data_IF_681597583396
#
_entry.id   IF_681597583396
#
_cell.length_a   1.000
_cell.length_b   1.000
_cell.length_c   1.000
_cell.angle_alpha   90.00
_cell.angle_beta   90.00
_cell.angle_gamma   90.00
#
_symmetry.space_group_name_H-M   'P 1'
#
loop_
_entity.id
_entity.type
_entity.pdbx_description
1 polymer ?
#
# COMPACT_ATOMS: atom_id res chain seq x y z
N UNK A 1 -5.36 -2.66 25.81
CA UNK A 1 -5.07 -1.18 25.86
C UNK A 1 -6.45 -0.41 25.35
N UNK A 2 -6.92 0.89 25.82
CA UNK A 2 -7.58 1.51 25.42
C UNK A 2 -7.34 1.91 24.30
N UNK A 3 -8.40 1.46 22.89
CA UNK A 3 -8.01 2.09 21.74
C UNK A 3 -8.03 3.52 21.30
N UNK A 4 -8.78 3.97 22.35
CA UNK A 4 -8.74 5.55 22.19
C UNK A 4 -8.81 6.19 23.21
N UNK A 5 -8.39 7.71 22.95
CA UNK A 5 -8.51 8.22 24.36
C UNK A 5 -9.92 8.55 24.66
N UNK A 6 -10.96 8.48 24.59
CA UNK A 6 -11.98 9.08 24.82
C UNK A 6 -12.41 7.64 26.15
N UNK A 7 -11.74 6.38 25.87
CA UNK A 7 -11.80 5.31 26.99
C UNK A 7 -11.32 5.83 28.54
N UNK A 8 -10.14 7.00 28.34
CA UNK A 8 -9.36 6.90 29.21
C UNK A 8 -9.94 8.68 30.16
N UNK A 9 -10.90 9.31 29.58
CA UNK A 9 -11.43 10.84 29.95
C UNK A 9 -10.57 11.58 30.13
N UNK A 10 -9.71 11.15 29.23
CA UNK A 10 -8.41 12.62 29.35
C UNK A 10 -8.57 13.55 28.13
N UNK A 11 -7.82 14.76 28.56
CA UNK A 11 -7.30 15.38 26.81
C UNK A 11 -6.48 15.05 26.55
N UNK A 12 -6.38 14.86 25.10
CA UNK A 12 -5.23 14.19 23.74
C UNK A 12 -4.27 15.75 23.75
N UNK A 13 -3.30 15.33 23.81
CA UNK A 13 -2.27 16.54 23.38
C UNK A 13 -1.27 16.01 21.97
N UNK A 14 -2.18 16.96 21.11
CA UNK A 14 -1.97 16.59 19.62
C UNK A 14 -0.52 17.32 19.37
N UNK A 15 0.11 18.07 20.20
CA UNK A 15 1.12 18.54 20.09
C UNK A 15 2.40 17.52 19.62
N UNK A 16 2.76 16.87 20.79
CA UNK A 16 3.32 15.97 19.99
C UNK A 16 3.95 15.52 18.82
N UNK A 17 4.69 15.15 18.55
CA UNK A 17 5.84 14.53 17.64
C UNK A 17 6.68 13.19 17.52
N UNK A 18 6.48 12.63 16.42
CA UNK A 18 7.87 11.38 16.63
C UNK A 18 9.17 12.01 17.09
N UNK A 19 9.54 11.38 17.41
CA UNK A 19 11.23 11.44 17.58
C UNK A 19 11.00 12.48 18.82
N UNK A 20 10.42 12.54 19.59
CA UNK A 20 10.86 13.55 20.73
C UNK A 20 11.06 13.57 21.66
N UNK A 21 12.32 14.16 22.36
CA UNK A 21 12.82 13.60 24.11
C UNK A 21 12.22 14.45 24.85
N UNK A 22 12.48 14.39 26.08
CA UNK A 22 12.25 15.33 27.60
C UNK A 22 10.74 15.69 27.70
N UNK A 23 9.76 14.90 26.94
CA UNK A 23 8.21 14.86 27.38
C UNK A 23 8.16 14.98 28.91
N UNK A 24 7.80 15.93 29.53
CA UNK A 24 6.84 15.91 30.76
C UNK A 24 5.99 14.67 31.11
N UNK A 25 5.84 14.33 32.24
CA UNK A 25 4.82 13.51 32.72
C UNK A 25 4.61 13.84 33.98
N UNK A 26 3.36 13.66 34.13
CA UNK A 26 2.30 13.84 35.70
C UNK A 26 2.11 12.60 36.32
N UNK A 27 1.35 12.38 37.29
CA UNK A 27 0.52 11.09 38.12
C UNK A 27 -0.37 11.66 36.92
N UNK A 28 -0.81 10.24 36.30
CA UNK A 28 -2.57 10.12 35.35
C UNK A 28 -2.24 9.72 33.87
N UNK A 29 -1.01 10.81 33.53
CA UNK A 29 -0.70 10.83 32.42
C UNK A 29 -0.78 9.32 31.99
N UNK A 30 -1.25 8.74 30.51
CA UNK A 30 -1.46 7.91 29.74
C UNK A 30 0.01 7.92 28.48
N UNK A 31 0.95 7.06 28.20
CA UNK A 31 1.63 7.31 27.14
C UNK A 31 1.12 6.34 25.77
N UNK A 32 0.90 6.77 24.68
CA UNK A 32 0.83 5.81 23.56
C UNK A 32 1.93 6.04 22.87
N UNK A 33 2.44 5.06 22.65
CA UNK A 33 4.00 5.00 21.47
C UNK A 33 2.82 4.16 20.15
N UNK A 34 2.95 4.68 19.08
CA UNK A 34 3.16 4.28 17.77
C UNK A 34 3.56 3.68 16.93
N UNK A 35 4.47 2.84 16.87
CA UNK A 35 5.67 2.28 15.57
C UNK A 35 4.98 2.82 15.07
N UNK A 36 6.15 3.41 14.19
CA UNK A 36 6.23 3.57 12.33
C UNK A 36 6.07 1.80 11.79
N UNK A 37 5.28 1.49 10.99
CA UNK A 37 5.49 0.08 10.19
C UNK A 37 6.72 0.65 8.90
N UNK A 38 6.72 -0.62 8.45
CA UNK A 38 8.03 -0.81 7.15
C UNK A 38 7.54 -0.25 6.00
N UNK A 39 8.18 0.07 4.88
CA UNK A 39 7.63 0.03 3.33
C UNK A 39 7.13 -1.51 3.06
N UNK A 40 6.35 -1.44 2.29
CA UNK A 40 5.75 -2.83 1.55
C UNK A 40 6.79 -3.18 0.51
N UNK A 41 6.58 -3.94 -0.25
CA UNK A 41 7.34 -4.87 -1.35
C UNK A 41 6.45 -5.72 -1.97
N UNK A 42 6.51 -5.15 -3.67
CA UNK A 42 5.75 -5.47 -4.92
C UNK A 42 4.40 -5.42 -4.76
N UNK A 43 3.36 -5.72 -5.73
CA UNK A 43 2.00 -5.65 -5.88
C UNK A 43 1.24 -6.62 -4.39
N UNK A 44 0.60 -5.94 -3.59
CA UNK A 44 -0.23 -6.46 -2.35
C UNK A 44 -1.49 -7.69 -3.08
N UNK A 45 -1.90 -7.44 -4.38
CA UNK A 45 -2.25 -8.26 -5.00
C UNK A 45 -2.02 -9.59 -5.42
N UNK A 46 -0.67 -10.03 -5.58
CA UNK A 46 0.01 -11.03 -5.51
C UNK A 46 0.65 -11.33 -4.51
N UNK A 47 0.04 -10.97 -3.29
CA UNK A 47 0.62 -11.96 -1.90
C UNK A 47 -0.18 -13.05 -1.93
N UNK A 48 0.67 -14.14 -1.72
CA UNK A 48 -0.14 -15.51 -1.35
C UNK A 48 -1.58 -15.56 -0.60
N UNK A 49 -3.13 -15.28 -0.87
CA UNK A 49 -4.26 -15.29 0.34
C UNK A 49 -3.78 -16.09 1.17
N UNK A 50 -2.69 -17.44 1.31
CA UNK A 50 -2.61 -17.75 2.59
C UNK A 50 -1.96 -17.62 3.48
N UNK A 51 -1.06 -17.00 3.61
CA UNK A 51 -0.24 -15.55 3.96
C UNK A 51 -1.05 -14.23 4.84
N UNK A 52 -1.68 -14.20 3.72
CA UNK A 52 -2.93 -13.16 4.32
C UNK A 52 -3.76 -13.70 5.77
N UNK A 53 -4.24 -14.75 5.42
CA UNK A 53 -5.04 -15.33 6.49
C UNK A 53 -3.90 -15.66 7.75
N UNK A 54 -3.03 -16.10 7.33
CA UNK A 54 -2.05 -15.92 8.77
C UNK A 54 -1.41 -14.55 8.95
N UNK A 55 -1.53 -13.41 8.38
CA UNK A 55 -1.42 -12.27 8.65
C UNK A 55 -2.86 -11.67 10.09
N UNK A 56 -3.46 -12.59 9.24
CA UNK A 56 -5.02 -12.26 10.32
C UNK A 56 -5.20 -12.81 11.79
N UNK A 57 -4.46 -13.94 11.52
CA UNK A 57 -4.17 -15.05 12.49
C UNK A 57 -3.15 -14.25 13.56
N UNK A 58 -2.12 -13.63 12.99
CA UNK A 58 -0.99 -13.57 13.85
C UNK A 58 -1.59 -11.78 14.19
N UNK A 59 -2.50 -11.07 14.01
CA UNK A 59 -2.61 -9.97 14.07
C UNK A 59 -2.27 -8.88 13.79
N UNK A 60 -1.36 -8.80 12.70
CA UNK A 60 -0.37 -8.47 11.92
C UNK A 60 -0.97 -7.02 10.82
N UNK A 61 -2.40 -7.69 10.26
CA UNK A 61 -3.17 -6.83 9.89
C UNK A 61 -4.54 -7.29 10.47
N UNK A 62 -5.40 -5.73 10.24
CA UNK A 62 -6.85 -5.86 10.12
C UNK A 62 -8.07 -6.59 9.56
N UNK A 63 -8.74 -7.14 9.71
CA UNK A 63 -9.95 -7.26 8.59
C UNK A 63 -10.17 -6.50 7.75
N UNK A 64 -10.22 -5.20 8.12
CA UNK A 64 -10.10 -3.73 7.20
C UNK A 64 -9.00 -3.85 6.38
N UNK A 65 -7.86 -3.86 6.62
CA UNK A 65 -6.70 -3.61 5.91
C UNK A 65 -6.42 -5.24 4.79
N UNK A 66 -6.89 -6.34 5.22
CA UNK A 66 -7.16 -7.80 4.25
C UNK A 66 -8.21 -7.21 3.33
N UNK A 67 -9.27 -6.47 3.29
CA UNK A 67 -9.87 -6.42 2.33
C UNK A 67 -9.68 -4.94 1.44
N UNK A 68 -9.27 -4.31 2.36
CA UNK A 68 -9.08 -2.43 0.96
C UNK A 68 -7.85 -3.01 0.65
N UNK A 69 -6.43 -3.38 1.33
CA UNK A 69 -5.18 -3.50 0.79
C UNK A 69 -4.98 -4.41 0.22
N UNK A 70 -5.16 -5.69 0.55
CA UNK A 70 -5.22 -6.80 -0.19
C UNK A 70 -6.13 -7.35 -1.06
N UNK A 71 -7.15 -7.43 -0.59
CA UNK A 71 -8.37 -7.41 -1.73
C UNK A 71 -8.88 -8.95 -0.92
N UNK A 72 -8.62 -9.47 0.10
CA UNK A 72 -8.97 -10.81 0.31
C UNK A 72 -10.41 -10.55 0.84
N UNK A 73 -11.36 -11.70 0.25
CA UNK A 73 -12.47 -11.79 0.28
C UNK A 73 -12.73 -12.64 1.94
N UNK A 74 -12.96 -12.31 3.04
CA UNK A 74 -12.83 -13.19 3.95
C UNK A 74 -14.48 -13.98 4.38
N UNK A 75 -14.34 -14.88 5.31
CA UNK A 75 -15.46 -16.17 5.40
C UNK A 75 -15.14 -16.50 6.18
N UNK A 76 -16.13 -17.05 7.35
CA UNK A 76 -16.04 -17.72 8.75
C UNK A 76 -16.95 -17.13 9.87
N UNK A 77 -17.13 -17.40 10.47
CA UNK A 77 -17.85 -16.80 11.59
C UNK A 77 -16.77 -15.48 12.43
N UNK A 78 -15.44 -16.06 12.06
CA UNK A 78 -14.28 -15.13 13.07
C UNK A 78 -14.21 -14.23 12.01
N UNK A 79 -14.06 -14.08 10.48
CA UNK A 79 -13.51 -13.29 9.75
C UNK A 79 -12.45 -13.35 9.47
N UNK A 80 -11.73 -14.81 9.90
CA UNK A 80 -9.94 -14.39 9.62
C UNK A 80 -9.64 -15.22 8.38
N UNK A 81 -10.83 -16.30 7.98
CA UNK A 81 -10.80 -17.41 7.05
C UNK A 81 -10.32 -16.29 5.51
N UNK A 82 -9.81 -16.93 4.93
CA UNK A 82 -9.77 -16.05 3.19
C UNK A 82 -10.44 -17.42 2.23
N UNK A 83 -11.01 -16.69 1.50
CA UNK A 83 -11.98 -17.47 0.38
C UNK A 83 -10.56 -17.35 -0.71
N UNK A 84 -9.69 -17.92 -0.86
CA UNK A 84 -8.75 -17.98 -2.09
C UNK A 84 -9.35 -17.81 -3.48
N UNK A 85 -10.82 -18.53 -3.39
CA UNK A 85 -11.10 -18.53 -5.45
C UNK A 85 -11.53 -17.53 -5.29
N UNK A 86 -12.42 -17.12 -3.98
CA UNK A 86 -13.20 -15.23 -4.23
C UNK A 86 -12.46 -13.74 -4.22
N UNK A 87 -10.82 -14.34 -3.43
CA UNK A 87 -10.34 -13.51 -3.23
C UNK A 87 -9.49 -13.20 -4.98
N UNK A 88 -9.44 -14.12 -5.41
CA UNK A 88 -8.40 -13.81 -6.51
C UNK A 88 -9.42 -13.26 -8.15
N UNK A 89 -11.13 -13.60 -7.53
CA UNK A 89 -11.47 -13.00 -8.44
C UNK A 89 -12.14 -11.72 -7.92
N UNK A 90 -12.19 -11.20 -6.98
CA UNK A 90 -11.81 -9.86 -6.41
C UNK A 90 -11.00 -8.82 -7.20
N UNK A 91 -9.71 -9.32 -6.38
CA UNK A 91 -8.47 -8.71 -7.11
C UNK A 91 -8.51 -8.77 -8.58
N UNK A 92 -9.37 -9.73 -9.69
CA UNK A 92 -9.09 -9.18 -10.82
C UNK A 92 -9.80 -8.87 -11.46
N UNK A 93 -10.98 -8.20 -10.51
CA UNK A 93 -12.56 -7.30 -10.85
C UNK A 93 -12.04 -6.22 -10.24
N UNK A 94 -11.10 -6.00 -9.41
CA UNK A 94 -10.83 -4.31 -9.25
C UNK A 94 -9.16 -3.90 -10.06
N UNK A 95 -8.57 -5.16 -10.75
CA UNK A 95 -8.01 -4.90 -11.54
C UNK A 95 -8.36 -4.50 -12.95
N UNK A 96 -9.16 -5.24 -13.11
CA UNK A 96 -9.93 -4.99 -14.64
C UNK A 96 -10.24 -3.92 -14.87
N UNK A 97 -11.41 -3.10 -13.79
CA UNK A 97 -11.88 -1.77 -13.52
C UNK A 97 -10.67 -0.74 -13.68
N UNK A 98 -9.61 -0.99 -13.32
CA UNK A 98 -8.34 -0.04 -13.41
C UNK A 98 -7.61 -0.36 -14.21
N UNK A 99 -7.58 -1.25 -15.04
CA UNK A 99 -7.29 -1.50 -16.46
C UNK A 99 -7.39 -1.84 -17.33
N UNK A 100 -8.70 -1.23 -17.86
CA UNK A 100 -9.96 -1.89 -18.96
C UNK A 100 -9.35 -2.83 -20.37
N UNK A 101 -7.98 -2.89 -20.39
CA UNK A 101 -7.51 -3.80 -21.13
C UNK A 101 -6.73 -4.79 -20.51
N UNK A 102 -7.12 -5.14 -19.60
CA UNK A 102 -6.16 -6.87 -18.99
C UNK A 102 -6.26 -7.84 -19.73
N UNK A 103 -5.38 -8.33 -19.86
CA UNK A 103 -5.37 -9.61 -20.68
C UNK A 103 -4.52 -11.04 -19.66
N UNK A 104 -4.60 -10.38 -19.06
CA UNK A 104 -3.63 -11.87 -17.93
C UNK A 104 -4.75 -11.84 -16.80
N UNK A 105 -5.24 -12.39 -16.58
CA UNK A 105 -5.38 -12.90 -14.56
C UNK A 105 -4.16 -12.83 -13.43
N UNK A 106 -4.34 -12.00 -12.62
CA UNK A 106 -3.16 -12.15 -11.70
C UNK A 106 -2.96 -13.43 -11.13
N UNK A 107 -3.85 -14.35 -10.78
CA UNK A 107 -3.91 -15.65 -10.44
C UNK A 107 -2.91 -16.51 -11.47
N UNK A 108 -2.80 -16.43 -12.94
CA UNK A 108 -2.44 -16.85 -13.75
C UNK A 108 -1.04 -16.50 -14.07
N UNK A 109 -0.22 -15.43 -13.31
CA UNK A 109 1.26 -15.16 -12.93
C UNK A 109 2.16 -15.64 -12.46
N UNK A 110 3.11 -16.38 -13.09
CA UNK A 110 4.27 -16.98 -12.32
C UNK A 110 4.74 -16.08 -10.70
N UNK A 111 4.11 -16.87 -9.68
CA UNK A 111 4.62 -17.14 -8.56
C UNK A 111 5.77 -16.32 -7.92
N UNK A 112 6.90 -17.09 -9.02
CA UNK A 112 8.52 -16.50 -8.24
C UNK A 112 8.53 -14.85 -8.75
N UNK A 113 7.74 -14.22 -9.73
CA UNK A 113 7.60 -13.29 -9.89
C UNK A 113 6.78 -12.40 -8.93
N UNK A 114 6.44 -12.55 -7.54
CA UNK A 114 5.33 -11.46 -7.10
C UNK A 114 5.84 -10.29 -6.09
N UNK A 115 7.06 -10.68 -6.25
CA UNK A 115 8.58 -9.33 -5.68
C UNK A 115 9.44 -8.81 -6.79
N UNK A 116 9.14 -9.07 -8.07
CA UNK A 116 9.29 -8.76 -9.32
C UNK A 116 9.01 -7.41 -9.73
N UNK A 117 9.35 -6.37 -10.47
CA UNK A 117 8.80 -5.26 -11.21
C UNK A 117 9.48 -4.99 -12.41
N UNK A 118 9.90 -4.21 -13.16
CA UNK A 118 10.29 -4.06 -14.44
C UNK A 118 12.03 -4.38 -14.45
N UNK A 119 12.18 -4.64 -15.81
CA UNK A 119 13.37 -5.41 -16.57
C UNK A 119 13.84 -4.77 -17.35
N UNK A 120 15.06 -5.05 -17.72
CA UNK A 120 15.38 -4.71 -19.25
C UNK A 120 15.70 -5.68 -20.02
N UNK A 121 15.26 -6.12 -21.08
CA UNK A 121 15.26 -6.94 -21.87
C UNK A 121 15.32 -6.63 -23.57
N UNK A 122 16.48 -6.70 -23.93
CA UNK A 122 17.16 -6.66 -25.34
C UNK A 122 16.99 -5.11 -25.48
N UNK A 123 17.25 -4.06 -24.61
CA UNK A 123 17.35 -2.55 -25.02
C UNK A 123 15.84 -2.33 -24.69
N UNK A 124 14.70 -2.76 -24.17
CA UNK A 124 13.60 -2.26 -23.98
C UNK A 124 12.73 -2.75 -22.69
N UNK A 125 12.03 -1.47 -21.50
CA UNK A 125 11.91 -1.99 -20.19
C UNK A 125 10.69 -2.57 -20.79
N UNK A 126 10.71 -3.93 -19.67
CA UNK A 126 9.73 -5.16 -19.72
C UNK A 126 9.04 -5.29 -18.70
N UNK A 127 7.68 -5.49 -18.75
CA UNK A 127 7.19 -6.39 -17.39
C UNK A 127 7.64 -7.55 -16.93
N UNK A 128 8.04 -7.84 -15.88
CA UNK A 128 8.89 -8.77 -15.11
C UNK A 128 7.85 -10.17 -15.33
N UNK A 129 6.63 -9.50 -14.93
CA UNK A 129 5.56 -11.02 -14.73
C UNK A 129 4.99 -11.70 -15.99
N UNK A 130 4.66 -10.69 -17.04
CA UNK A 130 3.89 -10.84 -18.60
C UNK A 130 4.46 -10.45 -19.66
N UNK A 131 5.79 -9.91 -19.42
CA UNK A 131 7.06 -9.79 -20.62
C UNK A 131 6.71 -8.88 -21.63
N UNK A 132 5.52 -7.98 -21.17
CA UNK A 132 4.76 -7.35 -21.97
C UNK A 132 6.01 -5.22 -21.99
N UNK A 133 6.21 -5.22 -23.15
CA UNK A 133 7.00 -3.99 -23.63
C UNK A 133 6.86 -2.78 -23.16
N UNK A 134 7.06 -2.30 -21.62
CA UNK A 134 6.35 -0.94 -21.73
C UNK A 134 6.87 0.67 -22.45
N UNK A 135 8.24 0.11 -22.40
CA UNK A 135 9.32 1.39 -23.27
C UNK A 135 10.01 1.09 -23.84
N UNK A 136 11.35 1.46 -24.81
CA UNK A 136 12.53 1.86 -25.22
C UNK A 136 13.50 2.11 -24.21
N UNK A 137 14.84 1.50 -24.32
CA UNK A 137 15.90 1.94 -23.22
C UNK A 137 16.03 3.88 -23.49
N UNK A 138 16.32 4.13 -22.58
CA UNK A 138 16.48 5.72 -22.35
C UNK A 138 15.05 6.47 -22.19
N UNK A 139 13.59 5.93 -22.44
CA UNK A 139 12.49 6.50 -22.22
C UNK A 139 11.73 6.00 -20.68
N UNK A 140 11.09 6.92 -20.14
CA UNK A 140 10.96 6.53 -18.32
C UNK A 140 9.51 5.54 -18.82
N UNK A 141 9.51 4.35 -18.68
CA UNK A 141 8.06 3.56 -18.96
C UNK A 141 6.93 3.30 -17.86
N UNK A 142 7.10 4.79 -16.97
CA UNK A 142 6.16 4.80 -16.05
C UNK A 142 4.84 5.82 -16.73
N UNK A 143 5.12 7.22 -17.63
CA UNK A 143 4.46 7.27 -18.75
C UNK A 143 3.68 6.78 -19.75
N UNK A 144 3.89 5.58 -19.98
CA UNK A 144 3.08 4.14 -20.79
C UNK A 144 2.17 3.02 -19.75
N UNK A 145 2.03 3.29 -18.35
CA UNK A 145 1.44 2.66 -17.63
C UNK A 145 0.33 3.59 -17.40
N UNK A 146 -1.05 2.47 -16.99
CA UNK A 146 -2.23 2.98 -15.97
C UNK A 146 -1.90 3.76 -14.77
N UNK A 147 -2.74 4.74 -13.99
CA UNK A 147 -2.25 5.07 -12.85
C UNK A 147 -3.43 5.12 -12.10
N UNK A 148 -3.43 4.65 -10.80
CA UNK A 148 -4.38 5.22 -9.73
C UNK A 148 -3.86 5.99 -8.94
N UNK A 149 -4.88 6.95 -8.46
CA UNK A 149 -4.21 8.37 -7.40
C UNK A 149 -5.21 8.45 -5.80
N UNK A 150 -4.57 8.03 -5.08
CA UNK A 150 -5.23 7.74 -3.89
C UNK A 150 -4.95 8.85 -2.90
N UNK A 151 -5.62 9.16 -1.96
CA UNK A 151 -5.58 9.92 -0.93
C UNK A 151 -4.88 8.71 0.46
N UNK A 152 -4.00 8.53 0.65
CA UNK A 152 -3.11 7.86 1.86
C UNK A 152 -4.08 7.77 2.92
N UNK A 153 -3.98 8.83 3.34
CA UNK A 153 -4.85 9.20 4.51
C UNK A 153 -6.59 8.31 4.58
N UNK A 154 -7.24 8.90 3.61
CA UNK A 154 -8.42 8.11 3.30
C UNK A 154 -8.05 6.26 3.20
N UNK A 155 -7.48 6.02 2.50
CA UNK A 155 -7.04 4.27 2.29
C UNK A 155 -6.10 3.70 3.76
N UNK A 156 -5.77 4.24 4.35
CA UNK A 156 -5.03 3.79 5.32
C UNK A 156 -6.17 3.70 6.42
N UNK A 157 -6.92 4.86 6.59
CA UNK A 157 -8.00 4.71 7.39
C UNK A 157 -9.13 4.13 7.15
N UNK A 158 -10.00 3.84 6.29
CA UNK A 158 -10.75 2.67 5.50
C UNK A 158 -10.25 1.06 5.86
N UNK A 159 -8.64 1.04 5.87
CA UNK A 159 -7.56 -0.49 6.76
C UNK A 159 -7.54 -0.09 7.49
N UNK A 160 -8.69 0.86 9.04
CA UNK A 160 -8.33 0.34 10.26
C UNK A 160 -6.76 0.46 10.18
N UNK A 161 -5.99 1.35 9.66
CA UNK A 161 -4.12 0.62 10.21
C UNK A 161 -4.28 2.58 10.44
N UNK A 162 -3.43 2.36 11.62
CA UNK A 162 -2.37 4.30 12.34
C UNK A 162 -2.35 4.90 11.40
N UNK A 163 -2.75 5.90 11.20
CA UNK A 163 -2.61 6.86 10.39
C UNK A 163 -2.56 8.18 10.98
N UNK A 164 -1.75 9.05 10.54
CA UNK A 164 -2.11 10.34 11.36
C UNK A 164 -2.55 11.42 9.79
N UNK A 165 -3.26 11.76 9.76
CA UNK A 165 -4.54 12.38 9.03
C UNK A 165 -3.28 14.32 8.91
N UNK A 166 -3.27 14.98 7.34
CA UNK A 166 -2.49 15.62 7.52
C UNK A 166 -3.72 16.47 7.10
N UNK A 167 -3.99 17.79 7.99
CA UNK A 167 -5.10 18.93 7.46
C UNK A 167 -4.24 19.62 6.34
N UNK A 168 -2.78 19.86 6.14
CA UNK A 168 -2.22 20.33 5.15
C UNK A 168 -1.28 19.35 4.31
N UNK A 169 -1.03 19.69 3.04
CA UNK A 169 0.14 18.95 2.52
C UNK A 169 -0.16 17.70 2.49
N UNK A 170 -1.38 17.36 1.90
CA UNK A 170 -1.87 15.79 1.97
C UNK A 170 -1.13 15.23 1.07
N UNK A 171 -0.55 13.74 1.75
CA UNK A 171 -0.05 12.77 0.80
C UNK A 171 -0.75 11.72 0.04
N UNK A 172 -0.01 11.97 -0.65
CA UNK A 172 -1.00 10.92 -2.28
C UNK A 172 -0.23 9.78 -2.40
N UNK A 173 -0.79 8.89 -2.89
CA UNK A 173 -0.40 7.23 -3.11
C UNK A 173 -0.60 7.60 -4.72
N UNK A 174 0.43 7.23 -5.26
CA UNK A 174 0.07 7.30 -6.85
C UNK A 174 0.76 5.58 -7.59
N UNK A 175 0.03 4.88 -8.04
CA UNK A 175 0.70 3.65 -7.89
C UNK A 175 0.14 3.76 -9.97
N UNK A 176 1.02 2.61 -10.30
CA UNK A 176 0.98 2.29 -11.82
C UNK A 176 1.35 1.42 -12.52
N UNK A 177 0.05 0.53 -13.19
CA UNK A 177 0.01 -0.56 -13.27
C UNK A 177 0.41 -1.35 -14.76
N UNK A 178 0.67 -2.70 -15.12
CA UNK A 178 1.00 -2.99 -16.35
C UNK A 178 0.09 -2.82 -17.16
N UNK A 179 -0.07 -2.33 -18.48
CA UNK A 179 -1.06 -2.21 -19.44
C UNK A 179 -1.88 -3.79 -20.08
N UNK A 180 -1.11 -4.70 -19.46
CA UNK A 180 -1.32 -6.15 -19.79
C UNK A 180 -1.85 -6.96 -18.52
N UNK A 181 -0.80 -7.10 -17.65
CA UNK A 181 -1.27 -8.29 -16.70
C UNK A 181 -2.14 -6.93 -15.57
N UNK A 182 -1.69 -5.85 -15.87
CA UNK A 182 -2.60 -4.69 -14.29
C UNK A 182 -1.99 -5.24 -13.43
N UNK A 183 -0.71 -5.53 -13.16
CA UNK A 183 -0.39 -5.89 -11.47
C UNK A 183 0.52 -4.49 -11.39
N UNK A 184 0.74 -4.22 -10.21
CA UNK A 184 1.29 -2.77 -9.94
C UNK A 184 2.78 -3.05 -9.94
N UNK A 185 3.24 -2.22 -10.74
CA UNK A 185 4.63 -1.87 -11.11
C UNK A 185 5.39 -1.00 -10.20
N UNK A 186 4.58 -0.22 -9.46
CA UNK A 186 5.31 1.13 -8.27
C UNK A 186 4.54 1.83 -8.39
N UNK A 187 4.51 2.14 -6.97
CA UNK A 187 4.03 2.84 -5.83
C UNK A 187 4.90 4.09 -5.94
N UNK A 188 4.54 5.37 -5.77
CA UNK A 188 4.86 6.86 -5.16
C UNK A 188 3.94 7.32 -4.13
N UNK A 189 4.91 8.25 -3.12
CA UNK A 189 4.26 8.98 -2.39
C UNK A 189 4.36 9.97 -2.76
N UNK A 190 3.93 11.27 -2.70
CA UNK A 190 4.12 12.49 -3.12
C UNK A 190 3.16 13.08 -1.94
N UNK A 191 3.93 14.79 -2.14
CA UNK A 191 2.92 15.22 -1.13
C UNK A 191 2.88 16.59 -2.20
N UNK A 192 1.30 17.11 -2.46
CA UNK A 192 1.11 18.03 -3.28
C UNK A 192 1.53 19.57 -2.89
N UNK A 193 2.12 20.38 -3.62
CA UNK A 193 3.59 21.31 -3.21
C UNK A 193 4.13 21.46 -2.47
N UNK A 194 5.09 20.67 -2.44
CA UNK A 194 6.52 21.06 -2.00
C UNK A 194 7.49 20.90 -3.30
N UNK A 195 8.21 22.59 -3.88
CA UNK A 195 9.14 22.61 -4.72
C UNK A 195 10.52 21.97 -3.87
N UNK A 196 10.77 20.32 -4.23
CA UNK A 196 11.90 19.67 -3.28
C UNK A 196 13.06 20.60 -4.00
N UNK A 197 13.89 20.96 -2.25
CA UNK A 197 14.80 21.95 -2.78
C UNK A 197 16.31 21.15 -2.96
N UNK A 198 16.58 21.34 -4.54
CA UNK A 198 18.06 20.65 -5.28
C UNK A 198 18.79 21.32 -4.84
N UNK A 199 19.50 21.03 -3.72
CA UNK A 199 20.99 21.36 -3.19
C UNK A 199 22.22 21.17 -4.16
N UNK A 200 22.66 22.23 -4.76
CA UNK A 200 23.80 21.80 -5.66
C UNK A 200 24.80 22.05 -5.11
N UNK A 201 25.64 21.41 -4.66
CA UNK A 201 27.18 21.08 -4.26
C UNK A 201 27.78 21.86 -4.77
N UNK A 202 27.98 22.95 -4.76
CA UNK A 202 29.05 23.90 -5.35
C UNK A 202 30.43 23.24 -5.39
N UNK A 203 31.35 22.49 -6.09
CA UNK A 203 32.76 22.80 -5.73
C UNK A 203 33.49 23.65 -6.40
#
# INVERSE_FOLDING_TARGET
MPKTPELLGGVLDESLRGCQTHIPFTKGDVFRGIGGGGGGLGDPFLRDPALVEQDLIDGAISRDAAKQLYGAVLTGANGTEVDVTATWANRNALRSALVVGAKVALDQLPSETALADVRMASGAWVCAHCNTSLSTNGVGWVEKTESNIRDLATLYEAADTAIRRRNANAVTLVEHYCPTCAVCLKVHVRVESEATPVYHLQG
#
